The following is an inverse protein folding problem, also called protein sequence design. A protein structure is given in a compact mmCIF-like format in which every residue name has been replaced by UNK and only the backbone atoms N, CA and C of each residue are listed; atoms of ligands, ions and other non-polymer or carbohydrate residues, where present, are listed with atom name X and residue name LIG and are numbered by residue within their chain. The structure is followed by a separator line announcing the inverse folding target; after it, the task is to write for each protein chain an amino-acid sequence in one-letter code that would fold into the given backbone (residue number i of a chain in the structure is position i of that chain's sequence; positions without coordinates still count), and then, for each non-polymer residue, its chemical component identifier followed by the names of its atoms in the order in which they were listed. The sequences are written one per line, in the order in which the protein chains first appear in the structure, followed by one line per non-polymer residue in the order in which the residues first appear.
data_IF_270080125508
#
_entry.id   IF_270080125508
#
_cell.length_a   1.000
_cell.length_b   1.000
_cell.length_c   1.000
_cell.angle_alpha   90.00
_cell.angle_beta   90.00
_cell.angle_gamma   90.00
#
_symmetry.space_group_name_H-M   'P 1'
#
loop_
_entity.id
_entity.type
_entity.pdbx_description
1 polymer ?
#
# COMPACT_ATOMS: atom_id res chain seq x y z
N UNK A 1 34.44 -7.84 44.04
CA UNK A 1 32.99 -7.06 43.47
C UNK A 1 32.71 -7.00 41.96
N UNK A 2 31.86 -7.69 41.58
CA UNK A 2 32.16 -7.99 39.97
C UNK A 2 30.38 -8.79 40.35
N UNK A 3 29.14 -7.58 40.26
CA UNK A 3 27.76 -8.50 40.50
C UNK A 3 27.48 -6.71 40.56
N UNK A 4 26.32 -6.77 39.64
CA UNK A 4 25.70 -5.27 39.40
C UNK A 4 26.09 -4.54 38.18
N UNK A 5 26.13 -5.64 37.12
CA UNK A 5 25.88 -5.67 35.47
C UNK A 5 25.17 -6.12 34.81
N UNK A 6 24.01 -6.69 35.60
CA UNK A 6 22.69 -7.18 34.66
C UNK A 6 22.31 -5.86 33.96
N UNK A 7 22.53 -5.94 32.50
CA UNK A 7 21.88 -5.28 31.32
C UNK A 7 20.78 -5.70 31.38
N UNK A 8 19.79 -4.82 31.90
CA UNK A 8 18.56 -4.79 31.78
C UNK A 8 18.30 -4.75 30.19
N UNK A 9 18.30 -5.83 29.57
CA UNK A 9 18.13 -6.11 28.40
C UNK A 9 16.21 -5.74 28.48
N UNK A 10 15.98 -4.64 28.47
CA UNK A 10 14.38 -4.42 28.82
C UNK A 10 14.18 -4.81 27.20
N UNK A 11 13.74 -6.08 26.82
CA UNK A 11 12.91 -6.70 25.64
C UNK A 11 11.57 -5.71 25.55
N UNK A 12 11.47 -4.23 24.98
CA UNK A 12 10.90 -4.08 24.70
C UNK A 12 10.14 -4.74 23.57
N UNK A 13 9.29 -5.38 23.92
CA UNK A 13 8.41 -6.28 23.01
C UNK A 13 7.50 -5.29 22.33
N UNK A 14 7.60 -4.88 21.55
CA UNK A 14 6.74 -4.04 20.60
C UNK A 14 5.43 -4.64 20.24
N UNK A 15 4.63 -3.82 21.15
CA UNK A 15 2.95 -4.21 21.18
C UNK A 15 2.48 -4.79 20.22
N UNK A 16 1.80 -6.08 19.99
CA UNK A 16 1.91 -6.62 18.78
C UNK A 16 -0.13 -6.54 19.27
N UNK A 17 -0.87 -6.05 17.85
CA UNK A 17 -2.35 -5.20 17.94
C UNK A 17 -2.48 -6.20 17.17
N UNK A 18 -3.94 -6.68 17.73
CA UNK A 18 -5.19 -8.04 17.02
C UNK A 18 -6.18 -6.86 16.76
N UNK A 19 -7.01 -7.92 15.70
CA UNK A 19 -8.11 -6.78 15.33
C UNK A 19 -9.13 -6.51 16.28
N UNK A 20 -9.09 -7.03 17.62
CA UNK A 20 -10.25 -7.05 18.47
C UNK A 20 -9.72 -6.28 19.79
N UNK A 21 -8.22 -5.55 19.61
CA UNK A 21 -7.74 -4.75 20.66
C UNK A 21 -6.92 -3.15 19.99
N UNK A 22 -7.15 -3.07 18.44
CA UNK A 22 -6.65 -2.10 17.56
C UNK A 22 -7.72 -0.90 17.93
N UNK A 23 -7.15 0.08 18.66
CA UNK A 23 -7.81 1.24 18.75
C UNK A 23 -9.02 1.63 17.54
N UNK A 24 -9.86 2.39 17.81
CA UNK A 24 -11.25 2.78 16.70
C UNK A 24 -10.30 4.47 16.76
N UNK A 25 -10.37 5.36 15.20
CA UNK A 25 -10.23 6.12 15.48
C UNK A 25 -11.53 7.18 15.48
N UNK A 26 -12.89 6.53 15.86
CA UNK A 26 -13.97 6.59 15.48
C UNK A 26 -14.66 6.70 16.56
N UNK A 27 -14.04 5.30 17.29
CA UNK A 27 -15.07 4.79 18.69
C UNK A 27 -14.31 5.74 20.02
N UNK A 28 -15.16 5.66 21.32
CA UNK A 28 -14.51 6.36 22.31
C UNK A 28 -12.89 6.20 22.73
N UNK A 29 -12.61 5.63 22.22
CA UNK A 29 -10.84 5.31 22.12
C UNK A 29 -9.82 6.30 21.25
N UNK A 30 -10.56 7.15 20.30
CA UNK A 30 -10.06 7.38 19.67
C UNK A 30 -8.56 8.22 19.79
N UNK A 31 -8.44 8.44 20.91
CA UNK A 31 -7.26 9.10 22.35
C UNK A 31 -6.13 8.37 21.96
N UNK A 32 -6.83 7.12 21.82
CA UNK A 32 -5.51 6.04 21.73
C UNK A 32 -4.75 5.74 20.39
N UNK A 33 -5.59 6.80 19.10
CA UNK A 33 -5.08 6.67 17.97
C UNK A 33 -3.98 7.80 17.55
N UNK A 34 -3.74 8.73 19.22
CA UNK A 34 -2.42 9.60 18.93
C UNK A 34 -3.89 11.00 18.60
N UNK A 35 -5.02 11.19 18.04
CA UNK A 35 -5.50 12.26 17.52
C UNK A 35 -6.30 12.44 18.82
N UNK A 36 -6.78 14.05 18.48
CA UNK A 36 -7.32 14.69 19.29
C UNK A 36 -9.07 14.75 19.47
N UNK A 37 -8.87 14.18 18.21
CA UNK A 37 -10.82 14.02 18.03
C UNK A 37 -10.97 12.56 17.01
N UNK A 38 -12.17 12.34 17.17
CA UNK A 38 -12.38 11.57 16.09
C UNK A 38 -12.01 12.21 14.14
N UNK A 39 -11.33 10.58 14.12
CA UNK A 39 -10.92 10.91 12.61
C UNK A 39 -10.74 9.39 11.80
N UNK A 40 -10.40 9.31 10.45
CA UNK A 40 -10.03 8.00 9.91
C UNK A 40 -8.71 7.47 9.84
N UNK A 41 -8.02 8.07 10.69
CA UNK A 41 -6.47 7.61 11.05
C UNK A 41 -6.07 7.43 12.00
N UNK A 42 -5.55 6.38 12.37
CA UNK A 42 -5.18 5.84 13.48
C UNK A 42 -3.69 5.21 13.80
N UNK A 43 -2.60 5.71 14.37
CA UNK A 43 -0.97 5.77 14.76
C UNK A 43 -1.21 5.28 15.97
N UNK A 44 -1.25 4.43 16.87
CA UNK A 44 -1.35 4.14 18.51
C UNK A 44 0.54 4.08 18.43
N UNK A 45 1.16 2.97 17.95
CA UNK A 45 2.17 2.90 18.06
C UNK A 45 3.45 3.96 17.72
N UNK A 46 2.84 5.52 17.28
CA UNK A 46 3.53 6.88 17.13
C UNK A 46 4.65 6.46 16.39
N UNK A 47 4.34 5.77 14.78
CA UNK A 47 4.82 5.88 13.79
C UNK A 47 5.37 7.16 13.09
N UNK A 48 4.10 8.16 13.01
CA UNK A 48 4.21 9.31 12.57
C UNK A 48 4.34 10.40 13.48
N UNK A 49 4.75 11.26 13.91
CA UNK A 49 4.91 12.51 14.28
C UNK A 49 3.53 13.18 14.44
N UNK A 50 3.27 13.99 15.57
CA UNK A 50 2.17 14.70 15.58
C UNK A 50 1.48 15.82 14.14
N UNK A 51 2.48 16.35 13.98
CA UNK A 51 2.42 17.00 12.67
C UNK A 51 2.21 16.28 11.27
N UNK A 52 3.28 15.12 10.99
CA UNK A 52 2.89 14.43 10.17
C UNK A 52 1.61 13.64 10.11
N UNK A 53 1.12 13.01 11.10
CA UNK A 53 -0.26 12.51 11.72
C UNK A 53 -1.14 13.85 11.44
N UNK A 54 -1.29 14.77 11.66
CA UNK A 54 -2.03 15.78 11.19
C UNK A 54 -2.08 16.04 9.69
N UNK A 55 -0.88 15.88 9.09
CA UNK A 55 -0.87 15.71 7.28
C UNK A 55 -2.01 15.00 6.64
N UNK A 56 -1.43 13.42 7.46
CA UNK A 56 -1.98 12.33 6.47
C UNK A 56 -3.75 12.56 7.09
N UNK A 57 -4.46 13.41 8.51
CA UNK A 57 -5.78 13.29 8.78
C UNK A 57 -6.28 14.01 7.56
N UNK A 58 -5.07 15.35 7.12
CA UNK A 58 -5.91 16.28 6.14
C UNK A 58 -6.02 15.58 4.57
N UNK A 59 -5.38 14.91 4.67
CA UNK A 59 -4.92 13.90 3.14
C UNK A 59 -6.49 13.33 3.23
N UNK A 60 -6.72 12.41 4.30
CA UNK A 60 -7.52 11.33 4.06
C UNK A 60 -9.28 12.04 3.99
N UNK A 61 -9.31 12.94 4.35
CA UNK A 61 -10.74 14.27 4.89
C UNK A 61 -10.70 14.41 3.19
N UNK A 62 -9.77 15.06 2.71
CA UNK A 62 -9.41 15.67 1.25
C UNK A 62 -9.91 14.06 0.06
N UNK A 63 -9.30 13.17 0.50
CA UNK A 63 -9.51 11.56 -0.65
C UNK A 63 -11.45 11.75 -0.55
N UNK A 64 -12.06 11.84 0.67
CA UNK A 64 -13.37 11.88 0.12
C UNK A 64 -14.03 12.84 -0.45
N UNK A 65 -13.66 14.29 -0.18
CA UNK A 65 -14.06 15.36 -0.64
C UNK A 65 -13.46 15.39 -2.53
N UNK A 66 -12.35 15.02 -2.57
CA UNK A 66 -11.79 15.00 -4.01
C UNK A 66 -12.06 13.95 -4.91
N UNK A 67 -12.42 12.60 -4.28
CA UNK A 67 -13.14 11.99 -5.15
C UNK A 67 -14.86 11.67 -5.04
N UNK A 68 -15.27 13.05 -4.76
CA UNK A 68 -16.84 13.17 -5.01
C UNK A 68 -17.45 13.04 -6.32
N UNK A 69 -18.11 12.55 -7.10
CA UNK A 69 -19.13 12.68 -7.89
C UNK A 69 -20.59 13.14 -8.06
N UNK A 70 -20.92 14.80 -7.65
CA UNK A 70 -22.03 15.53 -7.72
C UNK A 70 -23.19 14.90 -8.66
N UNK A 71 -22.67 14.77 -9.93
CA UNK A 71 -23.58 14.17 -11.18
C UNK A 71 -23.64 12.51 -11.43
N UNK A 72 -23.01 11.84 -10.68
CA UNK A 72 -23.03 10.72 -10.17
C UNK A 72 -24.46 10.18 -10.57
N UNK A 73 -24.86 8.88 -11.37
CA UNK A 73 -26.21 8.40 -10.93
C UNK A 73 -26.56 7.24 -9.63
N UNK A 74 -24.89 6.83 -9.16
CA UNK A 74 -25.00 6.15 -7.78
C UNK A 74 -24.46 6.95 -6.37
N UNK A 75 -25.40 6.97 -5.34
CA UNK A 75 -25.21 7.43 -4.49
C UNK A 75 -23.78 8.05 -3.75
N UNK A 76 -23.16 6.52 -3.42
CA UNK A 76 -22.46 6.81 -2.78
C UNK A 76 -21.18 7.26 -3.37
N UNK A 77 -20.99 7.30 -4.71
CA UNK A 77 -20.28 8.61 -5.42
C UNK A 77 -20.37 9.76 -5.34
N UNK A 78 -21.60 10.04 -5.50
CA UNK A 78 -21.55 11.55 -4.92
C UNK A 78 -21.20 11.91 -3.22
N UNK A 79 -21.17 10.81 -2.84
CA UNK A 79 -20.95 11.26 -1.57
C UNK A 79 -19.25 11.52 -1.11
N UNK A 80 -19.01 10.91 -2.28
CA UNK A 80 -17.47 10.38 -2.24
C UNK A 80 -16.54 9.50 -1.21
N UNK A 81 -15.32 8.82 -1.56
CA UNK A 81 -14.90 7.38 -1.26
C UNK A 81 -14.47 7.62 -0.27
N UNK A 82 -14.28 7.06 0.76
CA UNK A 82 -13.77 7.03 2.22
C UNK A 82 -12.34 5.84 2.55
N UNK A 83 -11.49 6.73 2.56
CA UNK A 83 -10.32 6.43 3.30
C UNK A 83 -10.23 5.86 4.90
N UNK A 84 -9.24 4.91 5.22
CA UNK A 84 -8.99 5.02 6.74
C UNK A 84 -7.85 4.07 6.80
N UNK A 85 -7.18 5.00 7.16
CA UNK A 85 -5.82 4.39 7.39
C UNK A 85 -5.56 3.75 8.78
N UNK A 86 -4.92 2.53 9.17
CA UNK A 86 -4.22 2.18 10.54
C UNK A 86 -2.66 2.13 10.23
N UNK A 87 -1.90 2.46 11.14
CA UNK A 87 -0.40 2.31 11.09
C UNK A 87 -0.11 1.26 12.47
N UNK A 88 0.76 0.49 12.82
CA UNK A 88 1.40 -0.14 13.73
C UNK A 88 2.51 -0.91 13.31
N UNK A 89 3.52 -0.62 14.50
CA UNK A 89 4.65 -1.15 14.27
C UNK A 89 4.45 -2.55 13.68
N UNK A 90 4.10 -3.63 14.39
CA UNK A 90 3.72 -4.66 13.67
C UNK A 90 2.60 -5.00 13.12
N UNK A 91 2.44 -6.09 11.63
CA UNK A 91 1.24 -6.32 10.92
C UNK A 91 0.77 -6.45 12.02
N UNK A 92 -0.87 -5.78 12.15
CA UNK A 92 -2.21 -6.00 12.66
C UNK A 92 -2.55 -7.92 12.81
N UNK A 93 -2.07 -8.31 13.78
CA UNK A 93 -2.88 -9.89 13.74
C UNK A 93 -4.28 -10.18 14.04
N UNK A 94 -4.64 -11.57 13.24
CA UNK A 94 -6.33 -11.86 13.33
C UNK A 94 -5.89 -12.21 15.11
N UNK A 95 -7.37 -11.84 15.53
CA UNK A 95 -7.66 -12.83 17.24
C UNK A 95 -7.55 -14.08 16.72
N UNK A 96 -7.55 -14.33 18.01
CA UNK A 96 -8.06 -15.82 18.56
C UNK A 96 -9.48 -16.37 17.20
N UNK A 97 -9.61 -15.58 16.96
CA UNK A 97 -11.29 -15.74 16.04
C UNK A 97 -10.47 -16.15 14.53
N UNK A 98 -11.47 -17.39 13.67
CA UNK A 98 -10.92 -17.93 12.67
C UNK A 98 -10.90 -17.38 11.39
N UNK A 99 -10.78 -16.39 11.33
CA UNK A 99 -11.42 -15.04 10.30
C UNK A 99 -10.01 -14.77 9.59
N UNK A 100 -10.00 -15.97 8.41
CA UNK A 100 -8.05 -15.21 7.34
C UNK A 100 -8.60 -14.78 7.33
N UNK A 101 -7.46 -13.67 7.09
CA UNK A 101 -7.06 -13.23 5.89
C UNK A 101 -7.41 -11.45 5.67
N UNK A 102 -8.76 -11.09 6.33
CA UNK A 102 -9.26 -9.68 6.19
C UNK A 102 -8.95 -9.05 7.34
N UNK A 103 -8.33 -7.66 7.10
CA UNK A 103 -7.97 -7.08 8.12
C UNK A 103 -9.61 -6.15 8.13
N UNK A 104 -9.94 -6.60 9.77
CA UNK A 104 -11.00 -6.10 10.15
C UNK A 104 -11.20 -4.12 9.94
N UNK A 105 -10.45 -4.06 9.60
CA UNK A 105 -10.46 -2.37 9.24
C UNK A 105 -11.21 -2.08 8.44
N UNK A 106 -11.21 -2.89 6.55
CA UNK A 106 -12.57 -2.89 5.96
C UNK A 106 -13.41 -4.12 6.11
N UNK A 107 -13.87 -4.57 7.10
CA UNK A 107 -14.90 -5.72 7.65
C UNK A 107 -15.99 -4.79 8.28
N UNK A 108 -16.46 -4.35 7.57
CA UNK A 108 -17.74 -3.29 8.38
C UNK A 108 -18.95 -3.97 9.45
N UNK A 109 -18.26 -4.89 9.08
CA UNK A 109 -18.95 -5.80 9.86
C UNK A 109 -19.65 -5.33 11.71
N UNK A 110 -18.65 -4.94 11.89
CA UNK A 110 -18.75 -4.48 13.30
C UNK A 110 -18.77 -2.69 13.80
N UNK A 111 -19.07 -2.15 12.16
CA UNK A 111 -18.97 -0.41 12.28
C UNK A 111 -18.01 0.06 13.04
N UNK A 112 -16.78 -1.23 13.40
CA UNK A 112 -15.96 0.17 14.43
C UNK A 112 -14.77 1.29 13.97
N UNK A 113 -15.02 0.96 12.90
CA UNK A 113 -13.84 2.09 11.74
C UNK A 113 -14.81 2.62 11.25
N UNK A 114 -16.04 2.96 11.29
CA UNK A 114 -16.80 3.38 10.19
C UNK A 114 -17.67 3.72 12.02
N UNK A 115 -18.85 4.63 11.67
CA UNK A 115 -19.94 5.06 12.70
C UNK A 115 -20.49 3.92 12.98
N UNK A 116 -21.28 3.92 14.10
CA UNK A 116 -22.43 3.00 14.99
C UNK A 116 -23.61 3.41 14.20
N UNK A 117 -23.46 4.47 13.52
CA UNK A 117 -25.08 5.13 13.09
C UNK A 117 -24.31 5.39 11.25
N UNK A 118 -23.36 4.46 11.18
CA UNK A 118 -23.07 4.61 9.43
C UNK A 118 -23.84 4.23 8.32
N UNK A 119 -24.32 5.35 6.87
CA UNK A 119 -25.21 5.36 6.25
C UNK A 119 -24.53 4.00 5.70
N UNK A 120 -25.50 3.50 4.32
CA UNK A 120 -24.89 2.23 3.29
C UNK A 120 -23.60 2.94 2.44
N UNK A 121 -23.37 4.55 2.60
CA UNK A 121 -22.28 4.93 1.53
C UNK A 121 -21.07 5.47 2.56
N UNK A 122 -21.09 5.49 4.10
CA UNK A 122 -20.44 5.87 4.89
C UNK A 122 -19.70 4.48 5.12
N UNK A 123 -20.11 3.68 5.42
CA UNK A 123 -19.56 1.69 5.43
C UNK A 123 -18.84 1.64 3.63
N UNK A 124 -18.95 2.11 2.96
CA UNK A 124 -18.03 1.74 1.89
C UNK A 124 -16.70 2.63 2.00
N UNK A 125 -15.12 1.74 2.16
CA UNK A 125 -14.38 2.07 2.88
C UNK A 125 -13.10 1.46 2.28
N UNK A 126 -12.46 2.28 1.42
CA UNK A 126 -10.95 1.45 1.18
C UNK A 126 -9.96 1.94 2.37
N UNK A 127 -9.48 0.38 2.95
CA UNK A 127 -8.25 0.89 3.90
C UNK A 127 -7.07 0.65 3.59
N UNK A 128 -6.15 1.13 4.17
CA UNK A 128 -4.97 1.31 4.02
C UNK A 128 -4.29 0.96 6.01
N UNK A 129 -3.56 -0.60 5.60
CA UNK A 129 -2.56 -0.77 6.83
C UNK A 129 -1.30 -1.29 6.62
N UNK A 130 -0.35 -0.04 7.19
CA UNK A 130 0.94 0.37 7.17
C UNK A 130 1.49 -0.03 8.47
N UNK A 131 3.30 -1.45 8.30
CA UNK A 131 3.68 -1.46 9.22
C UNK A 131 4.96 -0.94 8.68
N UNK A 132 6.15 -1.83 9.47
CA UNK A 132 7.35 -1.48 9.66
C UNK A 132 7.98 -2.37 8.51
N UNK A 133 7.05 -3.33 7.73
CA UNK A 133 7.60 -4.87 6.85
C UNK A 133 6.80 -4.09 5.43
N UNK A 134 5.59 -3.37 5.67
CA UNK A 134 4.86 -3.86 4.93
C UNK A 134 3.45 -2.53 4.30
N UNK A 135 3.25 -2.29 3.33
CA UNK A 135 1.79 -1.54 3.35
C UNK A 135 1.03 -2.48 2.61
N UNK A 136 -0.41 -2.45 3.00
CA UNK A 136 -1.37 -3.57 2.36
C UNK A 136 -2.65 -2.90 2.36
N UNK A 137 -3.27 -3.39 1.77
CA UNK A 137 -4.67 -2.32 1.38
C UNK A 137 -5.97 -3.36 1.12
N UNK A 138 -7.21 -2.95 2.33
CA UNK A 138 -8.22 -3.75 1.97
C UNK A 138 -9.42 -2.26 1.24
N UNK A 139 -10.36 -3.37 0.84
CA UNK A 139 -11.65 -3.20 0.04
C UNK A 139 -13.15 -3.40 0.65
N UNK A 140 -13.88 -2.75 0.85
CA UNK A 140 -15.06 -2.97 1.24
C UNK A 140 -15.83 -1.74 0.67
N UNK A 141 -16.06 -1.74 -0.68
CA UNK A 141 -16.14 -0.82 -1.74
C UNK A 141 -17.29 -1.28 -2.46
N UNK A 142 -18.64 -0.58 -2.94
CA UNK A 142 -19.46 -1.00 -3.69
C UNK A 142 -18.83 -0.94 -5.24
N UNK A 143 -19.22 -2.49 -5.80
CA UNK A 143 -18.34 -2.85 -6.95
C UNK A 143 -18.61 -1.59 -8.49
N UNK A 144 -19.37 -0.87 -7.90
CA UNK A 144 -18.95 0.31 -9.52
C UNK A 144 -18.09 0.98 -8.66
N UNK A 145 -17.73 1.44 -7.57
CA UNK A 145 -16.75 2.08 -7.14
C UNK A 145 -15.04 1.09 -7.08
N UNK A 146 -15.23 0.07 -7.52
CA UNK A 146 -13.89 -0.51 -7.69
C UNK A 146 -13.12 -0.08 -8.53
N UNK A 147 -11.65 -0.31 -8.06
CA UNK A 147 -10.59 -0.19 -8.99
C UNK A 147 -10.26 -1.42 -9.41
N UNK A 148 -9.81 -2.11 -10.59
CA UNK A 148 -9.49 -3.34 -11.22
C UNK A 148 -8.15 -3.62 -10.51
N UNK A 149 -8.06 -4.95 -10.18
CA UNK A 149 -6.52 -5.57 -9.54
C UNK A 149 -5.28 -4.73 -10.12
N UNK A 150 -5.02 -4.35 -11.35
CA UNK A 150 -3.79 -3.93 -12.09
C UNK A 150 -4.37 -2.65 -11.69
N UNK A 151 -4.79 -1.93 -11.80
CA UNK A 151 -4.89 0.06 -11.27
C UNK A 151 -3.87 -0.31 -9.85
N UNK A 152 -4.53 -1.04 -8.71
CA UNK A 152 -3.74 -1.41 -7.56
C UNK A 152 -2.10 -1.84 -7.64
N UNK A 153 -1.91 -2.63 -8.80
CA UNK A 153 -0.17 -2.99 -9.01
C UNK A 153 0.30 -1.55 -9.78
N UNK A 154 -0.65 -0.74 -10.06
CA UNK A 154 0.42 0.29 -10.23
C UNK A 154 0.69 1.22 -9.39
N UNK A 155 -0.03 1.29 -7.91
CA UNK A 155 0.69 2.09 -7.07
C UNK A 155 1.78 1.40 -6.04
N UNK A 156 2.12 0.06 -6.28
CA UNK A 156 2.97 -0.73 -5.45
C UNK A 156 4.31 -0.55 -6.13
N UNK A 157 4.23 -0.29 -7.35
CA UNK A 157 5.72 0.39 -8.50
C UNK A 157 6.26 1.68 -7.38
N UNK A 158 5.57 2.54 -6.67
CA UNK A 158 5.70 3.58 -5.54
C UNK A 158 6.40 3.71 -4.30
N UNK A 159 6.95 1.71 -4.29
CA UNK A 159 7.92 1.63 -2.98
C UNK A 159 8.83 2.32 -2.50
N UNK A 160 9.68 3.24 -3.27
CA UNK A 160 10.85 3.40 -3.15
C UNK A 160 11.20 4.26 -2.02
N UNK A 161 9.96 4.81 -0.99
CA UNK A 161 10.18 5.25 0.20
C UNK A 161 10.10 4.35 1.44
N UNK A 162 9.87 3.00 0.85
CA UNK A 162 9.55 2.10 2.51
C UNK A 162 10.99 1.55 2.64
N UNK A 163 11.84 1.58 1.65
CA UNK A 163 13.35 1.06 2.17
C UNK A 163 14.22 2.01 2.45
N UNK A 164 13.41 3.25 2.91
CA UNK A 164 14.34 3.78 3.63
C UNK A 164 13.58 4.58 5.40
N UNK A 165 13.11 3.52 5.62
CA UNK A 165 12.27 4.10 6.92
C UNK A 165 11.27 5.01 6.89
N UNK A 166 11.21 5.70 5.85
CA UNK A 166 10.22 7.14 5.91
C UNK A 166 8.85 7.04 5.76
N UNK A 167 8.13 6.45 6.33
CA UNK A 167 6.81 5.88 6.64
C UNK A 167 5.52 7.00 6.21
N UNK A 168 6.01 7.98 6.43
CA UNK A 168 5.45 9.22 6.08
C UNK A 168 5.08 9.41 5.11
N UNK A 169 6.21 9.93 3.74
CA UNK A 169 6.21 9.93 2.34
C UNK A 169 5.45 9.03 1.57
N UNK A 170 5.80 7.68 2.37
CA UNK A 170 5.69 6.48 1.46
C UNK A 170 3.74 6.36 1.76
N UNK A 171 3.06 6.52 2.95
CA UNK A 171 2.07 7.11 3.34
C UNK A 171 1.02 7.77 2.32
N UNK A 172 1.84 9.49 2.40
CA UNK A 172 1.68 10.58 1.52
C UNK A 172 0.90 10.29 0.14
N UNK A 173 2.72 9.61 -0.35
CA UNK A 173 2.43 9.30 -1.87
C UNK A 173 1.20 8.20 -2.56
N UNK A 174 1.32 7.25 -1.50
CA UNK A 174 -0.09 5.92 -1.80
C UNK A 174 -1.16 6.79 -2.06
N UNK A 175 -1.60 7.88 -0.61
CA UNK A 175 -2.81 8.24 -0.55
C UNK A 175 -3.13 9.26 -1.98
N UNK A 176 -1.67 10.14 -2.30
CA UNK A 176 -1.96 10.84 -3.54
C UNK A 176 -2.28 10.29 -4.54
N UNK A 177 -1.77 9.07 -5.05
CA UNK A 177 -1.62 8.37 -5.91
C UNK A 177 -3.11 7.62 -6.43
N UNK A 178 -3.36 6.99 -5.19
CA UNK A 178 -5.15 5.81 -4.92
C UNK A 178 -5.46 7.01 -5.08
N UNK A 179 -6.18 8.58 -5.26
CA UNK A 179 -6.51 9.33 -5.25
C UNK A 179 -6.90 9.91 -6.95
N UNK A 180 -5.68 9.67 -7.08
CA UNK A 180 -5.20 10.36 -8.67
C UNK A 180 -6.00 9.07 -9.90
N UNK A 181 -5.75 7.65 -9.31
CA UNK A 181 -6.31 7.08 -9.86
C UNK A 181 -7.97 7.24 -10.01
N UNK A 182 -8.57 7.01 -8.73
CA UNK A 182 -10.05 7.47 -8.81
C UNK A 182 -10.71 8.54 -9.23
N UNK A 183 -9.65 9.58 -9.22
CA UNK A 183 -10.24 10.85 -10.43
C UNK A 183 -10.04 10.75 -11.51
N UNK A 184 -9.00 9.49 -12.00
CA UNK A 184 -8.90 9.37 -13.22
C UNK A 184 -10.05 8.59 -13.77
N UNK A 185 -9.99 7.55 -13.34
CA UNK A 185 -11.01 6.50 -13.54
C UNK A 185 -12.55 6.62 -13.72
N UNK A 186 -12.90 7.68 -12.90
CA UNK A 186 -13.94 8.33 -12.88
C UNK A 186 -14.95 9.58 -14.02
N UNK A 187 -13.43 10.17 -13.97
CA UNK A 187 -13.74 11.62 -14.58
C UNK A 187 -14.55 11.18 -16.00
N UNK A 188 -14.40 10.22 -16.83
CA UNK A 188 -14.74 9.23 -17.62
C UNK A 188 -15.96 9.52 -17.75
N UNK A 189 -16.98 9.44 -16.99
CA UNK A 189 -18.36 9.21 -16.57
C UNK A 189 -19.39 11.07 -15.88
N UNK A 190 -18.25 11.40 -15.94
CA UNK A 190 -18.62 12.83 -15.56
C UNK A 190 -19.03 13.93 -16.67
N UNK A 191 -18.99 13.34 -17.78
CA UNK A 191 -19.20 14.02 -19.25
C UNK A 191 -20.51 13.82 -20.09
N UNK A 192 -21.70 14.22 -19.66
CA UNK A 192 -23.01 13.96 -20.57
C UNK A 192 -22.94 14.23 -21.88
N UNK A 193 -22.16 14.87 -22.41
CA UNK A 193 -22.17 15.24 -23.87
C UNK A 193 -21.28 14.30 -24.73
N UNK A 194 -21.20 13.14 -24.30
CA UNK A 194 -20.40 12.61 -25.22
C UNK A 194 -21.55 11.48 -25.65
N UNK A 195 -22.79 11.62 -25.36
CA UNK A 195 -23.50 10.32 -25.85
C UNK A 195 -24.80 10.89 -27.24
N UNK A 196 -24.56 11.94 -27.93
CA UNK A 196 -25.09 12.37 -28.96
C UNK A 196 -24.08 13.05 -29.95
N UNK A 197 -23.16 12.32 -30.07
CA UNK A 197 -22.52 12.85 -31.75
C UNK A 197 -23.22 11.53 -32.75
N UNK A 198 -23.98 11.67 -33.97
CA UNK A 198 -24.40 10.76 -35.14
C UNK A 198 -23.15 10.20 -35.70
N UNK A 199 -23.77 9.06 -36.07
CA UNK A 199 -23.37 8.06 -37.31
C UNK A 199 -22.65 8.83 -38.78
N UNK A 200 -21.53 8.58 -39.14
CA UNK A 200 -21.49 8.40 -40.87
C UNK A 200 -20.37 9.12 -40.85
N UNK A 201 -19.82 8.62 -41.92
CA UNK A 201 -18.44 7.82 -42.31
C UNK A 201 -16.64 8.10 -42.42
N UNK A 202 -15.78 7.84 -42.30
CA UNK A 202 -14.99 7.51 -43.12
C UNK A 202 -13.74 8.34 -43.28
N UNK A 203 -12.67 8.92 -42.93
CA UNK A 203 -11.97 9.50 -43.86
C UNK A 203 -10.80 8.62 -43.21
N UNK A 204 -9.76 7.92 -43.61
CA UNK A 204 -8.52 7.62 -43.91
C UNK A 204 -7.28 8.29 -43.39
N UNK A 205 -6.86 7.68 -42.34
CA UNK A 205 -5.28 7.26 -41.81
C UNK A 205 -4.82 6.47 -42.18
N UNK A 206 -3.56 6.72 -43.32
CA UNK A 206 -2.41 6.13 -43.96
C UNK A 206 -1.72 5.51 -42.60
N UNK A 207 -1.11 4.93 -42.66
CA UNK A 207 0.15 3.72 -42.14
C UNK A 207 0.90 4.82 -42.19
N UNK A 208 1.53 4.91 -40.73
CA UNK A 208 3.48 5.48 -40.63
C UNK A 208 3.49 5.07 -39.61
N UNK A 209 4.12 3.74 -38.56
CA UNK A 209 4.84 4.22 -37.66
C UNK A 209 5.11 2.46 -36.73
N UNK A 210 5.34 1.61 -37.64
CA UNK A 210 5.33 0.13 -37.44
C UNK A 210 6.89 -0.19 -37.02
N UNK A 211 7.84 0.43 -37.38
CA UNK A 211 8.97 -0.22 -37.50
C UNK A 211 9.98 0.16 -36.39
N UNK A 212 9.41 1.74 -35.61
CA UNK A 212 10.47 1.80 -34.44
C UNK A 212 10.20 1.16 -33.28
N UNK A 213 8.79 0.27 -32.96
CA UNK A 213 8.67 -0.37 -31.64
C UNK A 213 9.12 -1.60 -31.77
N UNK A 214 9.71 -2.25 -33.17
CA UNK A 214 10.06 -3.69 -33.20
C UNK A 214 11.35 -3.17 -33.40
N UNK A 215 12.09 -2.14 -33.31
CA UNK A 215 13.76 -2.45 -33.34
C UNK A 215 13.98 -2.47 -31.69
N UNK A 216 13.17 -1.16 -31.15
CA UNK A 216 13.29 -1.32 -29.34
C UNK A 216 12.62 -2.62 -28.75
N UNK A 217 11.96 -3.47 -28.92
CA UNK A 217 12.05 -4.60 -28.52
C UNK A 217 13.38 -5.58 -28.78
N UNK A 218 13.63 -6.00 -29.96
CA UNK A 218 15.10 -6.59 -30.15
C UNK A 218 16.00 -6.11 -29.40
N UNK A 219 15.85 -4.70 -29.16
CA UNK A 219 17.70 -4.16 -28.41
C UNK A 219 17.40 -4.61 -27.63
N UNK A 220 16.27 -4.34 -26.27
CA UNK A 220 16.14 -4.59 -24.91
C UNK A 220 16.18 -6.29 -24.71
N UNK A 221 15.72 -7.14 -25.97
CA UNK A 221 15.82 -8.35 -25.42
C UNK A 221 17.09 -8.95 -25.51
N UNK A 222 17.67 -8.18 -26.60
CA UNK A 222 19.05 -8.38 -26.39
C UNK A 222 19.78 -8.07 -25.37
N UNK A 223 19.81 -6.77 -24.87
CA UNK A 223 20.49 -6.38 -23.59
C UNK A 223 20.06 -7.52 -22.25
N UNK A 224 18.87 -7.43 -22.27
CA UNK A 224 18.67 -8.49 -21.67
C UNK A 224 19.32 -9.66 -21.26
N UNK A 225 19.62 -10.47 -22.48
CA UNK A 225 20.29 -12.06 -22.65
C UNK A 225 22.12 -12.08 -22.38
N UNK A 226 22.49 -10.36 -22.65
CA UNK A 226 24.00 -10.15 -22.36
C UNK A 226 23.60 -9.99 -20.66
N UNK A 227 23.34 -9.16 -20.24
CA UNK A 227 22.99 -9.18 -18.91
C UNK A 227 22.69 -10.28 -18.29
N UNK A 228 22.17 -11.19 -18.44
CA UNK A 228 21.79 -12.74 -17.79
C UNK A 228 23.02 -13.36 -18.31
N UNK A 229 23.42 -13.59 -19.32
CA UNK A 229 24.90 -14.50 -19.43
C UNK A 229 26.38 -13.65 -18.62
N UNK A 230 26.04 -12.20 -18.10
CA UNK A 230 26.98 -11.96 -17.37
C UNK A 230 27.04 -12.57 -15.42
N UNK A 231 25.86 -11.94 -15.33
CA UNK A 231 25.46 -12.26 -14.06
C UNK A 231 25.67 -14.02 -13.94
N UNK A 232 25.37 -14.74 -14.95
CA UNK A 232 25.50 -16.08 -14.61
C UNK A 232 27.27 -16.67 -14.59
N UNK A 233 27.74 -16.15 -15.11
CA UNK A 233 29.38 -15.51 -15.35
C UNK A 233 29.97 -15.36 -14.00
N UNK A 234 29.62 -14.61 -13.11
CA UNK A 234 29.58 -13.92 -12.39
C UNK A 234 29.44 -15.29 -10.61
N UNK A 235 28.35 -15.35 -11.17
CA UNK A 235 27.82 -16.75 -10.03
C UNK A 235 28.82 -17.70 -10.33
N UNK A 236 29.15 -18.06 -11.42
CA UNK A 236 30.49 -18.90 -11.47
C UNK A 236 31.38 -18.83 -10.77
N UNK A 237 31.81 -18.16 -10.81
CA UNK A 237 33.67 -17.34 -10.78
C UNK A 237 33.12 -17.10 -9.07
N UNK A 238 32.28 -16.88 -8.17
CA UNK A 238 32.27 -17.22 -6.86
C UNK A 238 32.13 -18.05 -6.27
N UNK A 239 31.16 -18.97 -7.11
CA UNK A 239 31.33 -20.64 -6.77
C UNK A 239 32.08 -21.39 -6.69
N UNK A 240 33.37 -21.12 -8.00
CA UNK A 240 34.91 -21.68 -7.78
C UNK A 240 36.14 -20.70 -6.65
N UNK A 241 35.45 -19.91 -6.52
CA UNK A 241 36.58 -19.29 -4.91
C UNK A 241 35.83 -20.01 -4.03
N UNK A 242 34.87 -19.90 -3.66
CA UNK A 242 34.15 -20.48 -2.44
C UNK A 242 35.26 -22.40 -2.58
N UNK A 243 34.89 -23.18 -3.60
CA UNK A 243 35.52 -24.52 -3.22
C UNK A 243 36.68 -24.03 -3.21
N UNK A 244 37.72 -23.47 -3.88
CA UNK A 244 39.05 -23.56 -3.76
C UNK A 244 39.47 -23.02 -2.37
N UNK A 245 38.95 -22.40 -1.40
CA UNK A 245 38.85 -21.75 -0.43
C UNK A 245 39.15 -23.41 1.03
N UNK A 246 38.09 -23.39 0.38
CA UNK A 246 37.49 -25.33 1.38
C UNK A 246 38.80 -26.50 1.28
N UNK A 247 39.36 -26.48 -0.17
CA UNK A 247 40.49 -27.36 -0.34
C UNK A 247 42.17 -26.97 0.37
N UNK A 248 42.36 -25.44 1.09
CA UNK A 248 43.41 -24.90 1.16
C UNK A 248 43.66 -25.30 2.86
N UNK A 249 41.78 -25.65 3.63
CA UNK A 249 41.57 -26.17 5.05
C UNK A 249 42.00 -27.37 5.37
N UNK A 250 42.34 -28.93 4.25
CA UNK A 250 42.21 -29.81 4.72
C UNK A 250 43.93 -30.24 4.73
N UNK A 251 44.75 -29.61 4.34
CA UNK A 251 46.38 -29.84 4.54
C UNK A 251 46.86 -28.99 5.50
N UNK A 252 46.45 -29.21 6.50
CA UNK A 252 47.26 -28.81 7.77
C UNK A 252 48.29 -30.27 8.51
N UNK A 253 49.26 -30.43 8.84
CA UNK A 253 49.78 -31.62 9.36
C UNK A 253 49.72 -32.51 10.68
N UNK A 254 49.28 -33.41 11.13
CA UNK A 254 48.91 -33.53 12.43
C UNK A 254 50.59 -33.63 12.72
N UNK A 255 51.42 -32.68 13.62
CA UNK A 255 52.60 -33.12 14.32
C UNK A 255 52.14 -33.71 16.00
N UNK A 256 52.69 -34.80 16.05
CA UNK A 256 53.00 -35.54 17.51
C UNK A 256 54.44 -35.85 17.31
#
# INVERSE_FOLDING_TARGET
MIKFLIITCLIIKAHSWTWNDYPSPRGPDYSKCGVFKPTYVCDPDGMLTDQERKEIVQLVEDFKKKTKRPNSIHQCMREGLRLVVALAKVKIGPSNDSSVGFTKLCANNSRRWTSTHATKCESNVQGIELNLDSLSYCRWIDSFMELHRNEYEKLDKTGTHFYKNNYFDALKDYIINLRMLYIHRYSIFDNPDVSNEDKSPQQSSNNVSGIASIIFCVIISLVLVVLYYRIHELENSINQRKTSKYEMQLIMPMHS
#
